data_IF_224062280850
#
_entry.id   IF_224062280850
#
_cell.length_a   1.000
_cell.length_b   1.000
_cell.length_c   1.000
_cell.angle_alpha   90.00
_cell.angle_beta   90.00
_cell.angle_gamma   90.00
#
_symmetry.space_group_name_H-M   'P 1'
#
loop_
_entity.id
_entity.type
_entity.pdbx_description
1 polymer ?
#
# COMPACT_ATOMS: atom_id res chain seq x y z
N UNK A 1 -29.55 19.57 14.59
CA UNK A 1 -30.47 18.42 14.51
C UNK A 1 -30.03 17.20 14.49
N UNK A 2 -29.36 16.39 15.12
CA UNK A 2 -29.29 15.15 14.52
C UNK A 2 -30.27 14.50 13.64
N UNK A 3 -29.90 14.01 12.85
CA UNK A 3 -30.71 13.59 11.97
C UNK A 3 -31.52 11.92 12.57
N UNK A 4 -32.67 12.30 12.08
CA UNK A 4 -33.32 10.55 13.05
C UNK A 4 -32.77 9.05 12.50
N UNK A 5 -32.51 9.48 11.00
CA UNK A 5 -31.66 8.53 10.32
C UNK A 5 -30.44 7.79 11.22
N UNK A 6 -29.82 8.46 11.20
CA UNK A 6 -28.58 8.62 12.19
C UNK A 6 -28.68 7.61 13.50
N UNK A 7 -29.68 8.60 14.21
CA UNK A 7 -29.90 7.83 15.39
C UNK A 7 -30.16 6.37 15.67
N UNK A 8 -31.84 6.11 14.31
CA UNK A 8 -31.54 5.15 14.38
C UNK A 8 -31.02 3.46 13.72
N UNK A 9 -29.69 4.20 13.19
CA UNK A 9 -28.53 3.57 12.51
C UNK A 9 -27.42 3.13 13.85
N UNK A 10 -27.11 4.16 14.62
CA UNK A 10 -26.72 4.00 15.82
C UNK A 10 -27.10 2.59 17.04
N UNK A 11 -28.66 3.01 16.98
CA UNK A 11 -29.67 1.98 17.85
C UNK A 11 -29.00 0.42 17.68
N UNK A 12 -29.55 0.15 15.75
CA UNK A 12 -29.29 -0.86 15.12
C UNK A 12 -27.82 -1.31 15.27
N UNK A 13 -26.60 -0.50 15.09
CA UNK A 13 -25.29 -1.29 15.88
C UNK A 13 -24.91 -1.35 16.74
N UNK A 14 -25.69 -0.91 18.15
CA UNK A 14 -25.44 -1.37 19.16
C UNK A 14 -26.34 -2.62 19.74
N UNK A 15 -27.68 -3.18 19.48
CA UNK A 15 -28.08 -4.02 19.46
C UNK A 15 -27.47 -5.51 18.56
N UNK A 16 -26.78 -5.44 18.11
CA UNK A 16 -25.90 -6.07 17.04
C UNK A 16 -24.61 -6.45 17.80
N UNK A 17 -24.06 -5.20 18.24
CA UNK A 17 -23.05 -5.64 19.32
C UNK A 17 -22.96 -6.79 20.37
N UNK A 18 -24.07 -6.54 20.57
CA UNK A 18 -24.87 -7.25 22.11
C UNK A 18 -24.74 -8.24 21.58
N UNK A 19 -25.93 -8.73 20.77
CA UNK A 19 -25.92 -10.22 19.79
C UNK A 19 -24.78 -11.16 19.84
N UNK A 20 -23.68 -10.14 18.66
CA UNK A 20 -22.40 -10.64 18.67
C UNK A 20 -21.81 -11.11 20.03
N UNK A 21 -21.74 -10.41 21.02
CA UNK A 21 -20.92 -10.75 22.34
C UNK A 21 -21.71 -11.93 23.07
N UNK A 22 -22.90 -12.04 22.40
CA UNK A 22 -23.84 -13.42 23.44
C UNK A 22 -23.37 -14.33 22.85
N UNK A 23 -23.63 -14.22 21.30
CA UNK A 23 -22.83 -15.29 20.36
C UNK A 23 -21.73 -15.54 20.78
N UNK A 24 -20.68 -15.05 21.08
CA UNK A 24 -19.07 -15.39 21.03
C UNK A 24 -19.17 -15.95 22.58
N UNK A 25 -19.88 -15.34 23.50
CA UNK A 25 -19.57 -16.21 24.84
C UNK A 25 -20.12 -17.12 24.56
N UNK A 26 -21.42 -18.14 24.03
CA UNK A 26 -22.30 -18.94 24.69
C UNK A 26 -20.98 -19.84 23.31
N UNK A 27 -20.52 -19.47 22.01
CA UNK A 27 -19.54 -20.30 21.91
C UNK A 27 -18.70 -20.56 22.25
N UNK A 28 -17.73 -19.70 23.39
CA UNK A 28 -16.58 -20.17 23.87
C UNK A 28 -16.95 -20.99 25.49
N UNK A 29 -18.03 -20.53 25.66
CA UNK A 29 -18.60 -21.61 26.63
C UNK A 29 -18.38 -22.90 26.26
N UNK A 30 -18.91 -23.23 24.98
CA UNK A 30 -19.20 -24.64 24.62
C UNK A 30 -17.70 -25.02 23.96
N UNK A 31 -16.89 -24.11 23.78
CA UNK A 31 -15.76 -24.60 23.13
C UNK A 31 -14.63 -25.83 24.14
N UNK A 32 -14.59 -26.67 23.55
CA UNK A 32 -13.47 -27.71 24.35
C UNK A 32 -12.46 -27.30 24.66
N UNK A 33 -12.01 -25.95 24.54
CA UNK A 33 -10.69 -25.72 24.36
C UNK A 33 -10.03 -25.59 22.86
N UNK A 34 -9.06 -25.16 23.17
CA UNK A 34 -8.16 -24.75 22.11
C UNK A 34 -7.24 -26.01 21.38
N UNK A 35 -6.85 -26.55 20.58
CA UNK A 35 -5.93 -27.51 20.01
C UNK A 35 -5.37 -26.90 18.61
N UNK A 36 -3.91 -27.11 18.18
CA UNK A 36 -3.15 -26.51 17.77
C UNK A 36 -3.66 -27.40 15.93
N UNK A 37 -3.62 -28.48 16.53
CA UNK A 37 -3.36 -29.74 15.47
C UNK A 37 -5.12 -29.74 14.91
N UNK A 38 -6.04 -29.57 15.00
CA UNK A 38 -7.39 -29.24 14.67
C UNK A 38 -7.23 -28.43 13.21
N UNK A 39 -8.03 -28.61 12.23
CA UNK A 39 -8.66 -28.25 10.98
C UNK A 39 -9.21 -26.55 11.08
N UNK A 40 -8.43 -25.84 10.69
CA UNK A 40 -8.84 -24.54 10.72
C UNK A 40 -10.44 -24.10 10.71
N UNK A 41 -11.42 -24.50 10.62
CA UNK A 41 -13.02 -24.75 10.53
C UNK A 41 -13.14 -25.01 12.41
N UNK A 42 -12.46 -25.74 12.79
CA UNK A 42 -12.92 -26.16 14.09
C UNK A 42 -11.84 -25.71 14.97
N UNK A 43 -10.94 -24.90 14.73
CA UNK A 43 -10.15 -23.93 15.75
C UNK A 43 -10.88 -22.82 16.01
N UNK A 44 -11.56 -22.51 14.92
CA UNK A 44 -12.40 -21.12 14.78
C UNK A 44 -14.11 -21.30 15.26
N UNK A 45 -14.45 -22.88 15.38
CA UNK A 45 -15.93 -23.02 15.87
C UNK A 45 -16.25 -21.94 16.49
N UNK A 46 -15.97 -21.87 17.85
CA UNK A 46 -16.34 -20.84 18.90
C UNK A 46 -16.57 -19.67 18.36
N UNK A 47 -16.39 -18.90 17.51
CA UNK A 47 -16.41 -17.50 16.72
C UNK A 47 -17.42 -17.65 15.49
N UNK A 48 -17.82 -18.69 15.36
CA UNK A 48 -18.21 -18.60 13.81
C UNK A 48 -20.23 -18.15 14.12
N UNK A 49 -20.58 -18.45 15.02
CA UNK A 49 -21.97 -17.97 15.44
C UNK A 49 -22.01 -17.12 15.17
N UNK A 50 -21.06 -15.55 15.45
CA UNK A 50 -20.82 -14.70 16.43
C UNK A 50 -20.20 -13.91 14.88
N UNK A 51 -19.53 -14.43 13.76
CA UNK A 51 -18.92 -14.35 12.85
C UNK A 51 -20.06 -13.79 11.60
N UNK A 52 -20.98 -14.79 11.71
CA UNK A 52 -21.99 -15.89 10.75
C UNK A 52 -23.19 -14.29 10.66
N UNK A 53 -23.02 -13.23 11.76
CA UNK A 53 -24.27 -12.29 12.38
C UNK A 53 -23.56 -11.27 11.16
N UNK A 54 -22.15 -10.81 10.39
CA UNK A 54 -21.73 -10.17 10.12
C UNK A 54 -21.13 -9.94 8.78
N UNK A 55 -20.74 -11.50 7.88
CA UNK A 55 -20.05 -11.14 6.44
C UNK A 55 -20.79 -10.39 5.50
N UNK A 56 -21.82 -9.89 5.48
CA UNK A 56 -22.85 -9.03 4.53
C UNK A 56 -22.30 -7.62 5.04
N UNK A 57 -21.32 -7.26 5.85
CA UNK A 57 -21.15 -6.14 5.79
C UNK A 57 -19.79 -5.42 5.30
N UNK A 58 -18.84 -6.21 5.15
CA UNK A 58 -17.19 -6.31 4.85
C UNK A 58 -17.30 -5.66 3.62
N UNK A 59 -18.07 -5.51 2.45
CA UNK A 59 -17.97 -5.29 1.09
C UNK A 59 -18.57 -3.19 0.95
N UNK A 60 -19.41 -2.85 1.93
CA UNK A 60 -20.27 -1.51 2.04
C UNK A 60 -19.86 -0.75 2.35
N UNK A 61 -18.96 0.60 2.01
CA UNK A 61 -18.16 1.66 2.20
C UNK A 61 -18.65 2.42 3.38
N UNK A 62 -19.88 2.26 3.79
CA UNK A 62 -21.51 3.15 4.38
C UNK A 62 -21.53 2.46 5.86
N UNK A 63 -21.03 0.93 5.87
CA UNK A 63 -21.18 0.49 7.54
C UNK A 63 -19.64 -0.21 7.63
N UNK A 64 -18.92 0.15 7.24
CA UNK A 64 -17.24 -0.71 7.77
C UNK A 64 -16.75 0.12 8.75
N UNK A 65 -17.44 1.25 9.86
CA UNK A 65 -17.31 1.28 10.56
C UNK A 65 -17.65 0.79 11.64
N UNK A 66 -18.89 0.27 11.61
CA UNK A 66 -19.95 -0.55 12.30
C UNK A 66 -19.18 -2.05 12.08
N UNK A 67 -18.82 -2.38 11.43
CA UNK A 67 -18.14 -3.47 10.89
C UNK A 67 -16.07 -3.39 11.66
N UNK A 68 -15.90 -2.67 12.04
CA UNK A 68 -14.59 -1.99 12.40
C UNK A 68 -14.96 -2.51 13.95
N UNK A 69 -15.90 -1.68 14.76
CA UNK A 69 -16.25 -1.58 15.73
C UNK A 69 -16.74 -3.18 16.37
N UNK A 70 -17.28 -3.58 15.83
CA UNK A 70 -17.90 -5.25 15.99
C UNK A 70 -16.91 -5.76 16.42
N UNK A 71 -16.36 -5.99 15.24
CA UNK A 71 -14.93 -6.90 15.84
C UNK A 71 -13.64 -6.42 16.25
N UNK A 72 -13.49 -5.31 16.66
CA UNK A 72 -12.60 -5.02 17.75
C UNK A 72 -13.40 -5.48 18.74
N UNK A 73 -14.53 -4.92 18.98
CA UNK A 73 -15.62 -5.32 20.45
C UNK A 73 -15.18 -6.94 20.76
N UNK A 74 -15.32 -8.06 19.69
CA UNK A 74 -14.80 -9.37 19.75
C UNK A 74 -13.76 -9.72 20.00
N UNK A 75 -13.04 -8.81 19.80
CA UNK A 75 -11.23 -9.10 19.56
C UNK A 75 -10.98 -8.62 21.20
N UNK A 76 -11.88 -7.82 21.67
CA UNK A 76 -11.59 -7.32 22.89
C UNK A 76 -12.14 -8.50 24.17
N UNK A 77 -13.45 -9.28 24.19
CA UNK A 77 -13.95 -10.42 24.88
C UNK A 77 -12.90 -11.35 24.83
N UNK A 78 -12.67 -11.56 23.84
CA UNK A 78 -12.02 -12.73 23.61
C UNK A 78 -10.12 -12.74 23.88
N UNK A 79 -9.51 -11.59 24.40
CA UNK A 79 -8.10 -11.17 24.93
C UNK A 79 -8.60 -11.01 26.32
N UNK A 80 -10.20 -10.24 26.84
CA UNK A 80 -10.25 -10.66 28.01
C UNK A 80 -10.43 -11.66 28.69
N UNK A 81 -11.26 -12.94 28.06
CA UNK A 81 -11.28 -14.47 28.36
C UNK A 81 -10.00 -14.70 28.35
N UNK A 82 -9.35 -15.00 27.63
CA UNK A 82 -8.03 -15.40 27.41
C UNK A 82 -6.71 -15.34 28.78
N UNK A 83 -6.80 -13.92 29.25
CA UNK A 83 -6.20 -13.58 30.65
C UNK A 83 -6.77 -13.27 31.76
N UNK A 84 -8.61 -13.89 31.72
CA UNK A 84 -8.90 -14.54 32.69
C UNK A 84 -9.38 -15.87 32.97
N UNK A 85 -9.09 -16.62 31.79
CA UNK A 85 -9.03 -18.12 32.05
C UNK A 85 -7.20 -19.00 31.93
N UNK A 86 -6.88 -18.29 31.29
CA UNK A 86 -5.52 -18.78 31.05
C UNK A 86 -6.06 -19.39 30.07
N UNK A 87 -6.67 -20.25 29.23
CA UNK A 87 -6.94 -20.53 27.81
C UNK A 87 -6.66 -19.62 26.77
N UNK A 88 -5.91 -20.12 25.73
CA UNK A 88 -5.59 -19.83 24.45
C UNK A 88 -6.98 -20.11 23.87
N UNK A 89 -7.40 -19.03 22.47
CA UNK A 89 -8.07 -19.53 21.41
C UNK A 89 -7.37 -18.80 20.19
N UNK A 90 -7.75 -19.44 18.80
CA UNK A 90 -7.36 -18.82 17.94
C UNK A 90 -8.14 -17.42 17.64
N UNK A 91 -7.24 -16.64 17.62
CA UNK A 91 -8.05 -15.23 17.07
C UNK A 91 -7.33 -14.79 15.17
N UNK A 92 -6.94 -15.69 14.31
CA UNK A 92 -6.89 -15.53 12.78
C UNK A 92 -7.96 -14.92 12.68
N UNK A 93 -9.67 -15.26 12.36
CA UNK A 93 -10.75 -14.76 11.93
C UNK A 93 -10.90 -13.59 12.39
N UNK A 94 -10.94 -13.04 13.34
CA UNK A 94 -11.49 -11.89 14.34
C UNK A 94 -10.44 -10.51 14.09
N UNK A 95 -9.18 -11.45 13.81
CA UNK A 95 -8.09 -10.55 13.25
C UNK A 95 -8.32 -9.96 11.69
N UNK A 96 -8.36 -11.32 11.00
CA UNK A 96 -8.89 -10.88 9.72
C UNK A 96 -9.89 -10.20 9.27
N UNK A 97 -10.86 -10.44 9.47
CA UNK A 97 -11.88 -9.32 9.73
C UNK A 97 -12.19 -8.12 10.26
N UNK A 98 -11.21 -7.99 11.46
CA UNK A 98 -11.38 -6.51 11.40
C UNK A 98 -10.17 -5.46 11.07
N UNK A 99 -9.39 -6.53 10.08
CA UNK A 99 -8.05 -5.80 9.33
C UNK A 99 -9.00 -5.30 8.13
N UNK A 100 -9.73 -6.40 7.37
CA UNK A 100 -10.60 -5.94 6.25
C UNK A 100 -11.51 -4.64 6.44
N UNK A 101 -12.03 -4.41 7.96
CA UNK A 101 -12.76 -3.99 7.91
C UNK A 101 -12.13 -2.24 8.21
N UNK A 102 -10.75 -2.28 8.65
CA UNK A 102 -10.14 -1.46 9.18
C UNK A 102 -9.85 -0.37 7.76
N UNK A 103 -9.18 -1.36 6.39
CA UNK A 103 -8.75 -0.90 5.04
C UNK A 103 -10.19 -0.84 4.14
N UNK A 104 -11.40 -0.82 4.38
CA UNK A 104 -12.21 -0.41 4.05
C UNK A 104 -12.27 1.21 4.30
N UNK A 105 -11.98 1.20 5.56
CA UNK A 105 -12.13 2.40 6.23
C UNK A 105 -11.20 3.64 6.02
N UNK A 106 -10.14 2.78 5.33
CA UNK A 106 -9.10 3.69 5.13
C UNK A 106 -7.98 3.59 6.05
N UNK A 107 -8.08 2.82 7.26
CA UNK A 107 -7.18 2.64 8.37
C UNK A 107 -6.33 1.56 7.67
N UNK A 108 -5.69 1.76 6.62
CA UNK A 108 -4.96 0.82 6.02
C UNK A 108 -3.51 0.25 7.15
N UNK A 109 -2.76 1.11 7.09
CA UNK A 109 -1.37 0.59 8.54
C UNK A 109 -2.19 -0.65 9.61
N UNK A 110 -3.30 0.24 10.48
CA UNK A 110 -4.06 -0.93 11.30
C UNK A 110 -4.34 -2.22 10.60
N UNK A 111 -4.93 -1.92 9.59
CA UNK A 111 -5.52 -3.04 8.64
C UNK A 111 -4.56 -4.37 8.19
N UNK A 112 -3.79 -3.17 7.78
CA UNK A 112 -2.71 -4.52 7.36
C UNK A 112 -1.61 -5.40 8.43
N UNK A 113 -1.88 -4.41 9.52
CA UNK A 113 -1.09 -5.26 10.45
C UNK A 113 -2.00 -6.09 11.39
N UNK A 114 -3.50 -6.31 11.52
CA UNK A 114 -4.03 -7.27 11.72
C UNK A 114 -4.27 -8.19 10.54
N UNK A 115 -4.13 -8.17 9.33
CA UNK A 115 -3.96 -9.49 8.42
C UNK A 115 -2.87 -10.26 8.58
N UNK A 116 -1.73 -9.43 9.14
CA UNK A 116 -0.59 -10.05 9.21
C UNK A 116 -0.24 -10.96 10.34
N UNK A 117 -1.18 -10.47 11.57
CA UNK A 117 -1.46 -11.11 12.96
C UNK A 117 -2.25 -12.16 12.56
N UNK A 118 -3.52 -12.32 11.62
CA UNK A 118 -4.09 -12.95 11.80
C UNK A 118 -3.41 -14.47 11.35
N UNK A 119 -2.88 -13.78 10.46
CA UNK A 119 -1.65 -15.18 9.53
C UNK A 119 -1.13 -16.08 10.60
N UNK A 120 -0.52 -14.84 11.29
CA UNK A 120 0.67 -15.36 12.89
C UNK A 120 0.12 -16.35 13.08
N UNK A 121 -1.46 -15.49 13.94
CA UNK A 121 -2.54 -17.06 14.49
C UNK A 121 -2.44 -18.27 13.96
N UNK A 122 -2.64 -17.74 12.66
CA UNK A 122 -3.19 -19.18 12.33
C UNK A 122 -1.86 -20.26 11.71
N UNK A 123 -0.74 -19.44 11.51
CA UNK A 123 0.81 -19.92 11.39
C UNK A 123 1.33 -20.28 12.67
N UNK A 124 0.99 -20.12 13.75
CA UNK A 124 1.91 -20.35 14.96
C UNK A 124 0.78 -21.99 15.68
N UNK A 125 0.35 -22.17 14.71
CA UNK A 125 -1.26 -22.82 14.87
C UNK A 125 -1.06 -24.54 14.04
N UNK A 126 -0.37 -24.51 12.93
CA UNK A 126 -0.57 -24.83 11.97
C UNK A 126 0.36 -26.65 12.71
N UNK A 127 -0.24 -27.89 12.55
CA UNK A 127 0.16 -29.27 12.77
C UNK A 127 1.98 -29.43 12.07
N UNK A 128 2.79 -29.74 12.35
CA UNK A 128 3.76 -29.82 11.60
C UNK A 128 4.02 -30.66 9.71
N UNK A 129 2.94 -31.24 9.42
CA UNK A 129 2.97 -31.84 8.37
C UNK A 129 1.74 -30.76 7.13
N UNK A 130 1.08 -29.92 8.09
CA UNK A 130 0.85 -28.53 6.66
C UNK A 130 2.18 -27.66 6.54
N UNK A 131 2.59 -27.88 5.32
CA UNK A 131 3.67 -26.91 4.86
C UNK A 131 3.09 -25.83 4.75
N UNK A 132 4.40 -24.88 5.78
CA UNK A 132 4.12 -23.58 6.58
C UNK A 132 3.73 -22.60 4.64
N UNK A 133 4.06 -23.11 3.66
CA UNK A 133 4.32 -22.89 1.99
C UNK A 133 2.77 -22.41 1.47
N UNK A 134 1.63 -23.31 2.12
CA UNK A 134 0.22 -23.48 1.24
C UNK A 134 -0.91 -22.24 1.58
N UNK A 135 -1.12 -21.95 3.06
CA UNK A 135 -1.89 -20.85 2.96
C UNK A 135 -1.18 -19.78 3.80
N UNK A 136 -1.59 -18.37 2.35
CA UNK A 136 -1.25 -17.22 2.76
C UNK A 136 -1.94 -16.28 2.58
N UNK A 137 -2.45 -15.41 3.55
CA UNK A 137 -3.57 -14.21 3.34
C UNK A 137 -3.45 -13.65 2.47
N UNK A 138 -2.52 -13.11 1.76
CA UNK A 138 -2.42 -12.66 0.37
C UNK A 138 -2.87 -12.96 -0.40
N UNK A 139 -2.67 -14.46 -0.61
CA UNK A 139 -3.34 -15.32 -2.08
C UNK A 139 -5.42 -15.57 -1.25
N UNK A 140 -5.54 -14.86 -0.20
CA UNK A 140 -6.85 -14.91 -0.52
C UNK A 140 -7.81 -13.91 -1.31
N UNK A 141 -9.47 -14.82 -1.10
CA UNK A 141 -10.11 -13.37 -1.88
C UNK A 141 -9.96 -12.28 -1.21
N UNK A 142 -10.30 -12.30 -0.12
CA UNK A 142 -10.22 -11.24 1.23
C UNK A 142 -9.27 -10.26 0.93
N UNK A 143 -8.04 -10.46 0.62
CA UNK A 143 -6.65 -9.67 0.35
C UNK A 143 -6.99 -9.68 -1.39
N UNK A 144 -7.07 -10.08 -2.08
CA UNK A 144 -7.02 -10.08 -3.49
C UNK A 144 -8.08 -9.07 -4.21
N UNK A 145 -9.26 -8.53 -3.12
CA UNK A 145 -9.68 -7.01 -3.48
C UNK A 145 -9.32 -6.08 -3.49
N UNK A 146 -8.60 -6.03 -2.55
CA UNK A 146 -7.52 -4.50 -2.46
C UNK A 146 -6.34 -4.64 -2.92
N UNK A 147 -5.32 -6.09 -3.67
CA UNK A 147 -4.78 -5.97 -4.20
C UNK A 147 -5.30 -5.51 -6.13
N UNK A 148 -6.53 -6.02 -6.41
CA UNK A 148 -7.19 -5.41 -7.64
C UNK A 148 -7.24 -4.31 -7.67
N UNK A 149 -7.82 -3.29 -6.37
CA UNK A 149 -7.98 -1.97 -6.22
C UNK A 149 -6.74 -1.07 -6.52
N UNK A 150 -5.36 -1.93 -6.04
CA UNK A 150 -3.96 -1.02 -6.05
C UNK A 150 -3.91 -1.16 -7.87
N UNK A 151 -3.90 -2.32 -8.09
CA UNK A 151 -3.55 -2.70 -9.27
C UNK A 151 -4.17 -1.62 -10.65
N UNK A 152 -5.66 -1.14 -10.39
CA UNK A 152 -6.49 -0.60 -11.18
C UNK A 152 -5.97 1.16 -11.01
N UNK A 153 -5.93 1.40 -9.57
CA UNK A 153 -4.72 2.83 -9.56
C UNK A 153 -3.60 2.88 -10.19
N UNK A 154 -2.69 1.63 -10.17
CA UNK A 154 -1.32 1.65 -10.89
C UNK A 154 -1.77 2.11 -11.93
N UNK A 155 -2.64 1.11 -13.01
CA UNK A 155 -2.85 1.25 -14.15
C UNK A 155 -3.83 2.18 -14.49
N UNK A 156 -4.35 3.57 -14.03
CA UNK A 156 -5.33 4.54 -14.36
C UNK A 156 -3.53 5.42 -14.72
N UNK A 157 -2.81 5.07 -14.03
CA UNK A 157 -1.16 6.56 -14.19
C UNK A 157 -0.77 5.57 -14.99
N UNK A 158 -0.85 4.32 -15.52
CA UNK A 158 0.06 3.89 -16.81
C UNK A 158 -0.65 4.12 -17.67
N UNK A 159 -2.05 4.00 -18.11
CA UNK A 159 -2.62 4.49 -19.21
C UNK A 159 -2.60 5.79 -19.76
N UNK A 160 -2.29 6.73 -18.68
CA UNK A 160 -1.89 8.47 -19.46
C UNK A 160 0.02 8.00 -20.26
N UNK A 161 0.82 6.84 -19.70
CA UNK A 161 1.84 6.99 -19.96
C UNK A 161 1.89 5.60 -21.17
N UNK A 162 0.68 5.34 -21.56
CA UNK A 162 0.85 4.47 -22.92
C UNK A 162 1.24 5.19 -23.94
N UNK A 163 0.86 6.10 -24.13
CA UNK A 163 1.40 7.00 -25.45
C UNK A 163 3.19 6.98 -25.36
N UNK A 164 3.84 6.53 -24.83
CA UNK A 164 5.89 6.71 -24.92
C UNK A 164 6.08 4.93 -24.69
N UNK A 165 5.15 4.13 -24.28
CA UNK A 165 5.62 2.69 -23.98
C UNK A 165 5.87 1.81 -25.46
N UNK A 166 6.41 1.36 -25.20
CA UNK A 166 6.46 -0.19 -26.81
C UNK A 166 5.78 -0.59 -26.59
N UNK A 167 4.94 -0.88 -25.86
CA UNK A 167 3.63 -2.47 -25.02
C UNK A 167 2.73 -1.63 -24.54
N UNK A 168 1.28 -2.39 -24.63
CA UNK A 168 0.40 -1.83 -23.83
C UNK A 168 0.41 -2.72 -22.55
N UNK A 169 0.07 -2.07 -21.57
CA UNK A 169 0.09 -3.18 -20.10
C UNK A 169 -0.83 -3.57 -19.68
N UNK A 170 -1.44 -4.48 -19.46
CA UNK A 170 -2.47 -4.86 -19.09
C UNK A 170 -2.90 -5.64 -17.37
N UNK A 171 -4.01 -5.62 -16.59
CA UNK A 171 -4.16 -5.77 -15.30
C UNK A 171 -3.68 -7.60 -14.95
N UNK A 172 -3.04 -8.37 -16.16
CA UNK A 172 -3.05 -9.61 -15.31
C UNK A 172 -0.86 -9.20 -15.63
N UNK A 173 -0.38 -8.45 -16.01
CA UNK A 173 1.26 -7.96 -16.37
C UNK A 173 1.52 -7.13 -14.94
N UNK A 174 0.35 -6.93 -14.44
CA UNK A 174 0.43 -5.63 -13.04
C UNK A 174 0.37 -7.13 -11.61
N UNK A 175 -0.84 -7.89 -12.23
CA UNK A 175 -0.74 -8.71 -10.95
C UNK A 175 0.43 -9.95 -11.14
N UNK A 176 0.90 -10.17 -12.21
CA UNK A 176 1.92 -11.07 -12.15
C UNK A 176 3.37 -10.68 -11.26
N UNK A 177 3.65 -9.00 -11.78
CA UNK A 177 4.89 -8.49 -10.88
C UNK A 177 4.55 -8.10 -9.74
N UNK A 178 3.06 -7.95 -8.97
CA UNK A 178 3.07 -8.04 -7.66
C UNK A 178 3.72 -9.52 -7.03
N UNK A 179 2.85 -10.34 -8.04
CA UNK A 179 2.85 -12.04 -6.93
C UNK A 179 4.62 -12.47 -7.01
N UNK A 180 5.55 -11.90 -7.83
CA UNK A 180 6.59 -12.27 -8.21
C UNK A 180 7.53 -11.21 -7.14
N UNK A 181 7.58 -10.22 -6.50
CA UNK A 181 7.79 -9.35 -5.67
C UNK A 181 7.55 -10.09 -4.22
N UNK A 182 8.64 -10.06 -3.05
CA UNK A 182 9.23 -10.72 -1.81
C UNK A 182 7.88 -10.18 -1.56
N UNK A 183 7.14 -10.84 -0.12
CA UNK A 183 6.24 -10.78 0.51
C UNK A 183 5.75 -8.81 1.09
N UNK A 184 7.07 -8.68 1.98
CA UNK A 184 6.93 -7.74 2.42
C UNK A 184 7.38 -6.05 1.43
N UNK A 185 7.69 -6.41 0.38
CA UNK A 185 7.65 -5.26 -0.95
C UNK A 185 5.96 -5.16 -1.39
N UNK A 186 5.72 -6.67 -1.76
CA UNK A 186 4.26 -7.03 -2.18
C UNK A 186 3.35 -5.67 -0.79
N UNK A 187 3.11 -5.85 -0.16
CA UNK A 187 2.31 -5.71 0.97
C UNK A 187 2.63 -3.90 1.28
N UNK A 188 4.05 -3.35 1.03
CA UNK A 188 4.35 -2.02 1.41
C UNK A 188 3.75 -1.36 -0.01
N UNK A 189 4.29 -1.87 -1.32
CA UNK A 189 3.36 -1.39 -2.68
C UNK A 189 2.17 -1.15 -2.53
N UNK A 190 1.58 -2.29 -2.51
CA UNK A 190 -0.27 -2.30 -2.15
C UNK A 190 -0.48 -0.85 -1.24
N UNK A 191 -0.06 -0.88 0.08
CA UNK A 191 -0.43 0.00 0.95
C UNK A 191 -0.20 1.54 0.57
N UNK A 192 1.36 1.68 -0.50
CA UNK A 192 1.53 2.90 -0.11
C UNK A 192 0.98 3.73 -1.47
N UNK A 193 0.54 2.75 -2.64
CA UNK A 193 -0.47 3.01 -3.92
C UNK A 193 -2.34 3.03 -3.13
N UNK A 194 -2.32 2.61 -2.15
CA UNK A 194 -3.82 2.87 -1.62
C UNK A 194 -3.98 4.13 -0.54
N UNK A 195 -2.51 4.41 -0.17
CA UNK A 195 -2.80 5.40 0.59
C UNK A 195 -2.41 6.52 -0.36
N UNK A 196 -1.25 6.84 -1.46
CA UNK A 196 -1.69 7.66 -2.75
C UNK A 196 -3.03 7.78 -3.33
N UNK A 197 -4.09 6.92 -3.48
CA UNK A 197 -4.99 6.46 -4.24
C UNK A 197 -5.99 8.01 -3.22
N UNK A 198 -6.30 7.54 -1.80
CA UNK A 198 -7.09 7.95 -0.68
C UNK A 198 -6.53 9.83 -0.96
N UNK A 199 -5.20 10.02 -0.64
CA UNK A 199 -5.14 11.55 -0.54
C UNK A 199 -4.53 12.13 -1.93
N UNK A 200 -4.79 11.46 -3.12
CA UNK A 200 -5.04 12.23 -4.29
C UNK A 200 -6.47 12.35 -4.79
N UNK A 201 -7.25 11.31 -4.28
CA UNK A 201 -9.29 11.93 -4.39
C UNK A 201 -9.32 12.54 -3.78
N UNK A 202 -9.12 12.81 -2.28
CA UNK A 202 -8.72 14.17 -1.60
C UNK A 202 -8.47 15.66 -2.06
N UNK A 203 -6.73 15.56 -2.62
CA UNK A 203 -6.32 16.60 -3.71
C UNK A 203 -7.54 16.86 -4.33
N UNK A 204 -7.63 15.78 -5.54
CA UNK A 204 -8.81 16.97 -6.66
C UNK A 204 -10.08 17.00 -6.18
N UNK A 205 -10.82 16.33 -5.05
CA UNK A 205 -12.05 17.03 -4.38
C UNK A 205 -11.98 18.71 -4.24
N UNK A 206 -10.51 18.77 -3.37
CA UNK A 206 -10.54 20.11 -2.88
C UNK A 206 -10.37 21.12 -4.97
N UNK A 207 -9.36 20.80 -5.13
CA UNK A 207 -9.09 21.43 -6.44
C UNK A 207 -10.51 21.73 -7.31
N UNK A 208 -11.45 20.83 -7.30
CA UNK A 208 -12.52 21.16 -8.18
C UNK A 208 -13.46 21.85 -7.31
N UNK A 209 -13.67 21.62 -6.50
CA UNK A 209 -14.31 22.68 -4.81
C UNK A 209 -13.46 24.08 -4.96
N UNK A 210 -12.39 24.45 -5.92
CA UNK A 210 -11.81 25.58 -5.59
C UNK A 210 -11.08 26.02 -4.62
N UNK A 211 -11.47 24.82 -3.41
CA UNK A 211 -10.56 24.60 -2.40
C UNK A 211 -8.81 24.44 -2.58
N UNK A 212 -8.15 25.73 -1.20
CA UNK A 212 -7.07 25.12 -1.40
C UNK A 212 -6.52 23.86 -0.59
N UNK A 213 -6.12 22.86 -1.49
CA UNK A 213 -5.86 21.54 -0.61
C UNK A 213 -4.70 22.08 0.78
N UNK A 214 -5.20 20.74 1.81
CA UNK A 214 -4.28 21.23 3.01
C UNK A 214 -3.18 20.73 3.00
N UNK A 215 -1.77 21.14 3.46
CA UNK A 215 -0.49 20.68 4.03
C UNK A 215 -0.46 19.39 4.32
N UNK A 216 -1.70 19.12 5.13
CA UNK A 216 -1.21 17.17 5.02
C UNK A 216 -1.68 16.72 4.34
N UNK A 217 -2.47 17.02 3.02
CA UNK A 217 -2.85 15.96 1.93
C UNK A 217 -1.52 16.05 0.88
N UNK A 218 -1.04 17.23 1.08
CA UNK A 218 0.35 17.44 0.38
C UNK A 218 1.52 16.69 0.80
N UNK A 219 1.95 16.74 2.16
CA UNK A 219 2.48 15.74 2.67
C UNK A 219 2.46 14.78 2.73
N UNK A 220 1.23 13.98 2.66
CA UNK A 220 1.00 12.54 2.34
C UNK A 220 1.51 12.45 0.98
N UNK A 221 1.06 12.69 -0.26
CA UNK A 221 0.92 12.55 -1.62
C UNK A 221 2.81 12.89 -1.48
N UNK A 222 3.62 13.56 -0.42
CA UNK A 222 4.62 13.52 -0.88
C UNK A 222 5.63 12.51 -0.34
N UNK A 223 4.84 11.98 0.66
CA UNK A 223 4.93 10.97 1.52
C UNK A 223 5.48 9.59 0.89
N UNK A 224 4.06 9.41 0.22
CA UNK A 224 3.86 7.95 -0.76
C UNK A 224 5.00 8.18 -1.78
N UNK A 225 5.01 8.98 -2.70
CA UNK A 225 6.28 9.76 -3.94
C UNK A 225 7.48 9.07 -3.04
N UNK A 226 8.12 9.55 -2.12
CA UNK A 226 9.15 9.11 -1.97
C UNK A 226 9.35 7.77 -0.99
N UNK A 227 8.28 6.53 -0.60
CA UNK A 227 8.23 5.86 -0.41
C UNK A 227 7.98 4.42 -1.51
N UNK A 228 7.61 5.03 -2.44
CA UNK A 228 7.49 4.30 -4.15
C UNK A 228 8.78 3.96 -4.22
N UNK A 229 9.61 5.80 -4.25
CA UNK A 229 11.00 5.55 -4.81
C UNK A 229 11.94 4.68 -4.06
N UNK A 230 12.03 4.87 -2.67
CA UNK A 230 12.21 4.05 -2.11
C UNK A 230 12.27 2.42 -1.89
N UNK A 231 11.40 1.99 -2.33
CA UNK A 231 10.95 0.75 -2.43
C UNK A 231 11.48 0.50 -3.92
N UNK A 232 11.35 1.19 -5.06
CA UNK A 232 12.61 0.42 -5.65
C UNK A 232 13.83 0.78 -6.10
N UNK A 233 14.11 1.69 -4.99
CA UNK A 233 15.51 1.52 -4.43
C UNK A 233 16.24 0.09 -3.74
N UNK A 234 15.28 -0.35 -2.64
CA UNK A 234 15.20 -1.44 -1.94
C UNK A 234 15.37 -2.81 -2.94
N UNK A 235 14.65 -2.65 -4.00
CA UNK A 235 14.35 -3.50 -5.08
C UNK A 235 15.61 -3.43 -6.05
N UNK A 236 16.26 -2.48 -6.38
CA UNK A 236 17.90 -2.55 -7.11
C UNK A 236 18.68 -3.14 -6.48
N UNK A 237 18.18 -3.21 -5.43
CA UNK A 237 19.66 -3.27 -4.22
C UNK A 237 19.62 -4.68 -3.80
N UNK A 238 18.60 -5.58 -3.74
CA UNK A 238 18.22 -6.83 -3.83
C UNK A 238 18.79 -7.54 -4.83
N UNK A 239 18.99 -7.11 -6.02
CA UNK A 239 19.21 -8.04 -7.56
C UNK A 239 20.47 -7.61 -7.76
N UNK A 240 21.22 -5.89 -7.34
CA UNK A 240 22.01 -5.82 -8.10
C UNK A 240 23.10 -5.62 -6.61
N UNK A 241 24.32 -5.76 -7.30
CA UNK A 241 25.69 -5.42 -5.99
C UNK A 241 26.79 -4.98 -6.80
N UNK A 242 26.14 -3.51 -6.82
CA UNK A 242 27.59 -2.64 -7.68
C UNK A 242 28.93 -3.00 -6.87
N UNK A 243 29.78 -3.24 -8.28
CA UNK A 243 30.69 -3.74 -8.13
C UNK A 243 32.09 -2.54 -7.74
N UNK A 244 31.57 -1.64 -7.62
CA UNK A 244 32.69 -0.09 -7.58
C UNK A 244 31.98 0.95 -6.43
N UNK A 245 33.55 1.04 -5.50
CA UNK A 245 33.19 1.93 -4.51
C UNK A 245 33.56 3.43 -4.89
N UNK A 246 33.37 4.10 -6.14
CA UNK A 246 33.74 5.40 -6.24
C UNK A 246 33.10 6.29 -5.87
N UNK A 247 33.49 7.90 -6.47
CA UNK A 247 32.78 9.12 -5.89
C UNK A 247 31.40 9.18 -6.13
N UNK A 248 30.34 8.29 -6.77
CA UNK A 248 28.61 8.37 -7.01
C UNK A 248 27.97 7.53 -6.39
N UNK A 249 26.86 8.34 -5.98
CA UNK A 249 25.51 7.84 -4.78
C UNK A 249 25.67 6.41 -5.03
N UNK A 250 24.58 6.15 -4.61
CA UNK A 250 24.02 4.20 -4.29
C UNK A 250 23.19 4.71 -5.59
N UNK A 251 22.32 5.66 -5.68
CA UNK A 251 21.33 5.25 -6.53
C UNK A 251 21.98 5.56 -7.95
N UNK A 252 22.67 6.52 -8.05
CA UNK A 252 23.81 6.75 -9.43
C UNK A 252 24.49 5.32 -9.58
N UNK A 253 24.61 4.28 -9.08
CA UNK A 253 25.68 3.32 -9.07
C UNK A 253 24.40 2.61 -9.67
N UNK A 254 23.74 2.17 -8.83
CA UNK A 254 22.39 1.23 -8.88
C UNK A 254 21.81 1.43 -10.78
N UNK A 255 21.41 2.91 -10.85
CA UNK A 255 20.82 2.79 -11.88
C UNK A 255 21.64 2.68 -13.10
N UNK A 256 23.17 3.28 -12.94
CA UNK A 256 23.94 2.93 -14.27
C UNK A 256 24.50 1.02 -14.51
N UNK A 257 23.93 0.59 -13.48
CA UNK A 257 23.82 -1.00 -13.33
C UNK A 257 22.93 -1.39 -14.29
N UNK A 258 21.49 -1.34 -13.72
CA UNK A 258 20.34 -1.52 -14.03
C UNK A 258 20.14 -0.81 -15.59
N UNK A 259 20.68 0.31 -16.09
CA UNK A 259 20.34 0.69 -17.21
C UNK A 259 21.17 -0.22 -18.65
N UNK A 260 22.52 -0.35 -17.93
CA UNK A 260 23.54 -1.02 -18.95
C UNK A 260 22.69 -2.30 -19.18
N UNK A 261 22.19 -3.07 -18.70
CA UNK A 261 21.82 -4.20 -19.36
C UNK A 261 21.15 -4.07 -20.65
N UNK A 262 20.41 -3.32 -20.89
CA UNK A 262 19.85 -2.35 -21.74
C UNK A 262 20.98 -1.56 -22.72
N UNK A 263 21.66 -1.89 -22.14
CA UNK A 263 22.98 -0.55 -23.01
C UNK A 263 22.94 0.43 -22.93
N UNK A 264 22.34 1.10 -22.15
CA UNK A 264 21.92 2.51 -21.91
C UNK A 264 23.08 2.94 -20.90
N UNK A 265 23.81 4.00 -21.27
CA UNK A 265 24.58 4.59 -20.77
C UNK A 265 23.97 5.73 -19.61
N UNK A 266 24.19 5.92 -18.84
CA UNK A 266 23.52 6.59 -17.39
C UNK A 266 25.19 7.07 -16.29
N UNK A 267 24.81 8.63 -16.28
CA UNK A 267 23.99 9.60 -16.91
C UNK A 267 23.83 9.92 -18.15
N UNK A 268 22.97 10.01 -18.83
CA UNK A 268 22.70 11.14 -20.08
C UNK A 268 23.36 12.37 -20.25
N UNK A 269 24.73 12.17 -21.06
CA UNK A 269 25.49 13.69 -21.81
C UNK A 269 24.76 14.81 -21.12
N UNK A 270 24.85 15.87 -20.58
CA UNK A 270 24.23 17.25 -20.13
C UNK A 270 23.00 17.15 -18.99
N UNK A 271 22.88 15.88 -18.15
CA UNK A 271 21.93 15.55 -17.56
C UNK A 271 22.88 15.01 -15.81
N UNK A 272 24.28 14.87 -15.92
CA UNK A 272 24.76 14.97 -14.87
C UNK A 272 24.65 15.25 -14.02
N UNK A 273 24.33 17.00 -13.77
CA UNK A 273 23.99 17.39 -12.80
C UNK A 273 23.03 17.83 -11.95
N UNK A 274 21.87 16.85 -13.06
CA UNK A 274 20.36 16.65 -12.48
C UNK A 274 19.94 16.00 -11.29
N UNK A 275 20.99 15.22 -10.95
CA UNK A 275 20.49 14.11 -9.83
C UNK A 275 20.38 14.84 -8.29
N UNK A 276 20.97 15.91 -8.00
CA UNK A 276 20.45 16.43 -6.74
C UNK A 276 19.63 17.82 -7.11
N UNK A 277 19.16 17.98 -5.93
CA UNK A 277 18.90 19.74 -5.66
C UNK A 277 19.12 19.96 -4.03
N UNK A 278 19.40 21.21 -3.97
CA UNK A 278 19.14 21.34 -2.66
C UNK A 278 18.28 22.49 -2.14
N UNK A 279 17.20 23.10 -3.07
CA UNK A 279 16.33 23.30 -3.20
C UNK A 279 14.93 22.93 -3.58
N UNK A 280 13.80 23.37 -3.28
CA UNK A 280 12.58 23.31 -4.19
C UNK A 280 12.47 23.86 -5.37
N UNK A 281 12.91 24.80 -5.98
CA UNK A 281 13.42 25.42 -6.71
C UNK A 281 13.82 25.26 -8.09
N UNK A 282 15.88 24.46 -7.91
CA UNK A 282 16.34 23.90 -8.12
C UNK A 282 15.46 22.56 -8.18
N UNK A 283 14.87 21.90 -7.49
CA UNK A 283 14.39 20.37 -7.97
C UNK A 283 13.59 20.74 -9.29
N UNK A 284 12.50 21.69 -9.13
CA UNK A 284 11.67 22.23 -10.17
C UNK A 284 11.79 22.26 -11.55
N UNK A 285 13.28 23.08 -11.73
CA UNK A 285 13.95 23.50 -12.85
C UNK A 285 14.69 22.10 -12.97
N UNK A 286 15.31 21.49 -12.16
CA UNK A 286 16.00 20.10 -12.72
C UNK A 286 15.04 19.18 -13.23
N UNK A 287 13.66 19.14 -12.40
CA UNK A 287 12.86 18.12 -13.29
C UNK A 287 12.35 18.75 -14.66
N UNK A 288 12.01 20.26 -14.34
CA UNK A 288 11.50 20.43 -15.96
C UNK A 288 12.58 20.05 -17.36
N UNK A 289 14.21 20.31 -16.50
CA UNK A 289 15.17 19.99 -17.51
C UNK A 289 14.82 18.47 -18.39
N UNK A 290 14.54 17.47 -17.10
CA UNK A 290 14.35 15.96 -17.36
C UNK A 290 13.28 15.87 -18.54
N UNK A 291 12.39 16.36 -18.53
CA UNK A 291 11.22 16.43 -19.37
C UNK A 291 11.26 17.22 -20.95
N UNK A 292 11.84 18.05 -20.60
CA UNK A 292 12.23 18.97 -22.02
C UNK A 292 13.65 18.12 -22.70
N UNK A 293 14.50 17.72 -21.81
CA UNK A 293 16.00 17.03 -22.40
C UNK A 293 15.75 15.27 -22.46
N UNK A 294 15.17 14.84 -22.24
CA UNK A 294 15.24 13.05 -22.52
C UNK A 294 13.91 13.19 -23.40
N UNK A 295 14.18 12.58 -24.46
CA UNK A 295 12.72 12.01 -25.16
C UNK A 295 12.75 10.21 -24.92
N UNK A 296 14.25 9.75 -24.66
CA UNK A 296 14.13 8.39 -24.26
C UNK A 296 13.44 7.69 -22.80
N UNK A 297 12.21 7.24 -22.78
CA UNK A 297 11.72 6.99 -21.73
C UNK A 297 12.26 6.45 -20.46
N UNK A 298 13.28 5.09 -20.67
CA UNK A 298 14.36 4.62 -20.02
C UNK A 298 15.15 5.64 -18.91
N UNK A 299 16.06 6.25 -19.76
CA UNK A 299 16.43 7.45 -19.21
C UNK A 299 15.65 8.82 -18.71
N UNK A 300 14.40 8.96 -19.47
CA UNK A 300 13.59 10.03 -18.34
C UNK A 300 13.46 9.97 -16.84
N UNK A 301 12.92 7.99 -17.19
CA UNK A 301 12.19 7.83 -16.13
C UNK A 301 13.14 7.83 -14.88
N UNK A 302 14.12 7.15 -15.52
CA UNK A 302 15.56 6.60 -14.27
C UNK A 302 16.04 8.17 -13.73
N UNK A 303 16.24 9.47 -14.50
CA UNK A 303 16.93 10.45 -14.19
C UNK A 303 15.43 11.35 -13.35
N UNK A 304 14.58 11.16 -13.62
CA UNK A 304 13.39 11.52 -12.73
C UNK A 304 12.97 10.49 -10.73
N UNK A 305 13.30 9.58 -11.51
CA UNK A 305 13.54 8.62 -9.73
C UNK A 305 14.42 9.20 -9.25
N UNK A 306 15.79 8.98 -9.65
CA UNK A 306 17.30 9.72 -8.95
C UNK A 306 17.09 11.17 -8.42
N UNK A 307 16.88 12.08 -9.23
CA UNK A 307 15.93 13.60 -8.38
C UNK A 307 15.00 13.18 -7.64
N UNK A 308 13.60 12.83 -7.72
CA UNK A 308 13.03 12.71 -7.05
C UNK A 308 13.39 12.16 -5.56
N UNK A 309 13.92 10.77 -5.50
CA UNK A 309 14.36 9.71 -4.07
C UNK A 309 15.72 10.70 -3.42
N UNK A 310 16.31 11.91 -4.33
CA UNK A 310 17.39 12.31 -3.14
C UNK A 310 16.50 13.35 -2.88
N UNK A 311 16.13 14.19 -3.40
CA UNK A 311 15.15 15.74 -2.93
C UNK A 311 14.41 15.00 -1.94
N UNK A 312 13.55 14.55 -1.83
CA UNK A 312 12.79 13.52 -0.70
C UNK A 312 13.25 12.88 -0.13
N UNK A 313 14.88 12.02 -0.17
CA UNK A 313 15.44 11.71 0.70
C UNK A 313 15.89 13.06 2.01
N UNK A 314 15.62 14.05 1.64
CA UNK A 314 16.83 15.38 2.55
C UNK A 314 15.59 16.55 2.59
N UNK A 315 14.59 16.23 1.72
CA UNK A 315 14.06 17.91 2.08
C UNK A 315 12.11 17.35 1.98
N UNK A 316 11.13 18.01 2.99
CA UNK A 316 9.74 18.16 2.86
C UNK A 316 9.42 19.38 3.02
N UNK A 317 9.43 19.82 1.60
CA UNK A 317 8.63 20.59 1.31
C UNK A 317 7.45 21.17 0.31
N UNK A 318 6.18 20.71 0.80
CA UNK A 318 4.90 20.58 0.40
C UNK A 318 4.34 21.88 -0.12
N UNK A 319 4.91 23.10 0.00
CA UNK A 319 5.29 24.63 -0.78
C UNK A 319 4.66 24.39 -2.37
N UNK A 320 3.15 25.07 -2.42
CA UNK A 320 2.80 25.67 -4.10
C UNK A 320 3.18 26.63 -4.45
N UNK A 321 3.79 27.16 -3.38
CA UNK A 321 4.50 29.16 -3.61
C UNK A 321 5.98 28.86 -4.41
N UNK A 322 6.39 28.19 -4.33
CA UNK A 322 7.35 27.80 -5.01
C UNK A 322 7.49 27.15 -6.40
N UNK A 323 7.94 27.77 -7.61
CA UNK A 323 7.33 27.52 -9.31
C UNK A 323 8.45 27.44 -10.02
N UNK A 324 9.04 26.58 -11.16
CA UNK A 324 9.91 26.57 -11.90
C UNK A 324 10.09 27.70 -12.55
N UNK A 325 10.57 27.44 -13.75
CA UNK A 325 11.71 28.86 -14.66
C UNK A 325 9.75 29.05 -15.61
N UNK A 326 8.99 27.99 -16.02
CA UNK A 326 7.86 28.13 -16.60
C UNK A 326 6.84 28.36 -15.56
N UNK A 327 6.97 28.57 -14.12
CA UNK A 327 5.92 29.03 -13.47
C UNK A 327 4.98 28.06 -12.67
N UNK A 328 5.49 26.42 -12.74
CA UNK A 328 5.13 25.10 -12.42
C UNK A 328 5.06 25.06 -10.67
N UNK A 329 4.65 24.44 -9.98
CA UNK A 329 4.69 24.31 -9.30
C UNK A 329 4.87 22.69 -8.69
N UNK A 330 5.60 22.06 -7.64
CA UNK A 330 5.75 21.07 -7.36
C UNK A 330 4.00 20.06 -8.13
N UNK A 331 2.77 20.11 -7.35
CA UNK A 331 1.71 19.80 -7.61
C UNK A 331 1.38 19.72 -8.80
N UNK A 332 1.69 20.70 -9.73
CA UNK A 332 2.00 20.79 -10.99
C UNK A 332 2.71 19.93 -12.39
N UNK A 333 3.87 19.46 -11.28
CA UNK A 333 4.55 18.54 -11.96
C UNK A 333 3.96 16.78 -11.17
N UNK A 334 3.35 16.97 -10.59
CA UNK A 334 3.64 15.55 -9.59
C UNK A 334 2.63 14.20 -10.02
N UNK A 335 1.18 14.59 -11.31
CA UNK A 335 1.35 13.56 -11.98
C UNK A 335 1.79 12.70 -12.95
N UNK A 336 2.95 13.82 -13.41
CA UNK A 336 3.82 13.16 -14.30
C UNK A 336 5.00 12.81 -13.83
N UNK A 337 5.78 13.18 -12.73
CA UNK A 337 6.50 12.74 -11.51
C UNK A 337 5.74 11.24 -11.42
N UNK A 338 4.88 11.09 -11.18
CA UNK A 338 4.17 9.67 -10.16
C UNK A 338 4.17 8.85 -11.22
N UNK A 339 3.82 8.93 -12.43
CA UNK A 339 3.65 8.23 -13.70
C UNK A 339 4.95 7.91 -14.29
N UNK A 340 6.29 8.83 -14.06
CA UNK A 340 7.79 8.49 -14.29
C UNK A 340 8.15 7.39 -13.30
N UNK A 341 8.00 7.37 -12.05
CA UNK A 341 8.17 6.71 -11.28
C UNK A 341 8.02 5.26 -11.06
N UNK A 342 6.14 5.22 -10.84
CA UNK A 342 5.92 3.74 -11.51
C UNK A 342 6.48 3.71 -12.97
N UNK A 343 6.50 3.98 -14.05
CA UNK A 343 7.06 3.49 -15.22
C UNK A 343 8.47 2.92 -14.77
N UNK A 344 9.29 3.67 -14.06
CA UNK A 344 10.77 3.34 -13.50
C UNK A 344 10.36 2.07 -13.06
N UNK A 345 9.46 2.05 -12.32
CA UNK A 345 9.49 0.29 -11.23
C UNK A 345 9.29 -0.89 -12.64
N UNK A 346 8.40 -0.62 -13.68
CA UNK A 346 7.37 -1.22 -14.19
C UNK A 346 8.72 -1.62 -15.62
N UNK A 347 9.70 -0.60 -15.89
CA UNK A 347 10.52 -1.11 -16.25
C UNK A 347 11.97 -1.81 -15.86
N UNK A 348 12.23 -1.38 -14.96
CA UNK A 348 12.65 -2.35 -14.23
C UNK A 348 12.28 -3.97 -13.75
N UNK A 349 11.14 -4.10 -13.69
CA UNK A 349 10.67 -5.19 -13.45
C UNK A 349 10.73 -6.23 -14.85
N UNK A 350 10.66 -5.36 -16.20
CA UNK A 350 10.80 -5.67 -17.32
C UNK A 350 12.26 -6.27 -17.42
N UNK A 351 13.50 -5.28 -17.65
CA UNK A 351 14.69 -6.20 -17.77
C UNK A 351 15.36 -7.16 -16.94
N UNK A 352 14.27 -7.29 -15.81
CA UNK A 352 14.82 -8.81 -14.75
C UNK A 352 15.70 -8.29 -13.59
N UNK A 353 15.78 -6.72 -13.76
CA UNK A 353 16.73 -5.73 -12.80
C UNK A 353 16.01 -5.94 -10.75
N UNK A 354 14.79 -5.87 -10.84
CA UNK A 354 14.19 -6.06 -9.76
C UNK A 354 13.54 -7.40 -9.65
#
# INVERSE_FOLDING_TARGET
MVNDTEQATNSAAFDLIAEGKRLLNEGIAAYPGFDPNKPYVEKNYYFNPANNLRFQFLPDSNSSWVAEHYYSVLLGEILAYENQSGNHLNKGMVYANLGIAQISNGKLDDGFANLLTAEWEDRNDAPAHWSIDTWEILDTELWLQFERRAILEMARFFIKTQLTWMYPLNEDDLLKMLKNMARPDRIFLVGTVLALRRNWETFNAAIEHEIQPNAYTLGRLYACLKDLCLLIEALLRKKLHPKSKGMHTLGQRLLTEALARDQIIYPKVGLEKVQTANTLRQFLQRIEKVYIDSKDGPLQWSHCLHLVRNFTGHHFDPSNNITSTSGKSFFDWYEKILESIFSALLYFERIGVI
#
